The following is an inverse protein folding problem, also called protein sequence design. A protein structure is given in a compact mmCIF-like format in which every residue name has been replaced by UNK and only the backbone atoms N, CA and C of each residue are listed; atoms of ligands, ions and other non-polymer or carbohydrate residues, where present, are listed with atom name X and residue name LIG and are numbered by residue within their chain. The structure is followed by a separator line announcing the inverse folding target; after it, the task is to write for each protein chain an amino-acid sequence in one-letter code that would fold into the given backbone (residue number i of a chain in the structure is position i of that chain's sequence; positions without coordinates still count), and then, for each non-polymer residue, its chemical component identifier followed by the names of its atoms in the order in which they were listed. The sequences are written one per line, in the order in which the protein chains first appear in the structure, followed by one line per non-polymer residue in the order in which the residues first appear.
data_IF_627972579024
#
_entry.id   IF_627972579024
#
_cell.length_a   1.000
_cell.length_b   1.000
_cell.length_c   1.000
_cell.angle_alpha   90.00
_cell.angle_beta   90.00
_cell.angle_gamma   90.00
#
_symmetry.space_group_name_H-M   'P 1'
#
loop_
_entity.id
_entity.type
_entity.pdbx_description
1 polymer ?
#
# COMPACT_ATOMS: atom_id res chain seq x y z
N UNK A 1 -12.76 94.81 -5.69
CA UNK A 1 -13.87 94.10 -4.75
C UNK A 1 -13.44 92.92 -5.91
N UNK A 2 -12.30 92.03 -5.69
CA UNK A 2 -12.04 90.70 -6.76
C UNK A 2 -12.81 89.80 -5.66
N UNK A 3 -13.63 88.61 -6.12
CA UNK A 3 -13.86 87.67 -5.32
C UNK A 3 -13.39 86.80 -6.50
N UNK A 4 -11.70 85.91 -4.79
CA UNK A 4 -11.49 84.47 -5.67
C UNK A 4 -12.73 83.35 -5.45
N UNK A 5 -12.58 82.86 -6.29
CA UNK A 5 -13.16 80.97 -6.27
C UNK A 5 -12.17 80.22 -5.64
N UNK A 6 -12.30 79.64 -4.90
CA UNK A 6 -11.59 78.37 -4.56
C UNK A 6 -12.26 77.50 -5.35
N UNK A 7 -11.50 76.43 -6.15
CA UNK A 7 -11.29 74.91 -6.80
C UNK A 7 -11.52 73.99 -5.50
N UNK A 8 -12.35 73.44 -4.86
CA UNK A 8 -12.12 72.14 -4.51
C UNK A 8 -11.68 70.38 -5.51
N UNK A 9 -10.66 70.19 -5.41
CA UNK A 9 -10.00 68.92 -6.20
C UNK A 9 -10.83 67.72 -5.39
N UNK A 10 -11.36 67.31 -5.39
CA UNK A 10 -12.24 65.77 -4.64
C UNK A 10 -11.48 64.74 -5.31
N UNK A 11 -10.31 63.91 -4.67
CA UNK A 11 -9.83 62.85 -4.81
C UNK A 11 -10.34 61.61 -4.71
N UNK A 12 -10.55 61.18 -5.82
CA UNK A 12 -10.94 59.75 -5.84
C UNK A 12 -10.21 58.79 -5.51
N UNK A 13 -9.94 57.88 -4.15
CA UNK A 13 -9.01 57.10 -3.61
C UNK A 13 -10.28 55.54 -4.08
N UNK A 14 -9.27 54.90 -5.74
CA UNK A 14 -10.04 53.59 -5.76
C UNK A 14 -9.22 52.65 -4.72
N UNK A 15 -9.94 51.89 -4.39
CA UNK A 15 -9.53 51.01 -3.14
C UNK A 15 -9.55 49.46 -4.82
N UNK A 16 -7.96 49.17 -4.89
CA UNK A 16 -8.02 47.65 -5.75
C UNK A 16 -8.32 46.68 -4.62
N UNK A 17 -9.74 45.99 -4.51
CA UNK A 17 -9.79 44.71 -3.81
C UNK A 17 -8.93 43.49 -4.79
N UNK A 18 -8.15 43.20 -4.45
CA UNK A 18 -7.06 41.90 -4.17
C UNK A 18 -8.19 40.84 -4.16
N UNK A 19 -8.97 40.48 -5.57
CA UNK A 19 -9.43 38.92 -4.84
C UNK A 19 -8.34 37.74 -5.32
N UNK A 20 -7.85 37.40 -4.20
CA UNK A 20 -7.29 35.93 -3.92
C UNK A 20 -7.61 34.63 -4.54
N UNK A 21 -7.68 34.23 -5.53
CA UNK A 21 -8.63 33.02 -5.72
C UNK A 21 -8.09 31.90 -5.30
N UNK A 22 -8.50 31.30 -4.42
CA UNK A 22 -7.57 30.24 -3.77
C UNK A 22 -7.80 29.22 -4.57
N UNK A 23 -7.34 28.59 -5.37
CA UNK A 23 -7.07 27.19 -6.19
C UNK A 23 -7.63 26.30 -5.07
N UNK A 24 -8.17 25.71 -5.50
CA UNK A 24 -8.97 24.26 -4.71
C UNK A 24 -7.93 23.03 -4.68
N UNK A 25 -7.11 23.12 -3.37
CA UNK A 25 -6.39 22.00 -2.94
C UNK A 25 -6.92 20.46 -3.38
N UNK A 26 -5.99 19.75 -3.96
CA UNK A 26 -6.84 18.62 -4.49
C UNK A 26 -5.73 17.46 -3.00
N UNK A 27 -7.22 17.35 -3.09
CA UNK A 27 -6.93 16.49 -1.89
C UNK A 27 -6.06 15.17 -2.09
N UNK A 28 -4.87 14.82 -1.63
CA UNK A 28 -3.98 13.91 -1.77
C UNK A 28 -4.89 12.70 -1.27
N UNK A 29 -4.06 11.57 -2.63
CA UNK A 29 -4.46 10.18 -2.37
C UNK A 29 -4.56 9.43 -1.46
N UNK A 30 -5.54 9.01 -1.04
CA UNK A 30 -5.56 8.20 0.60
C UNK A 30 -4.23 6.94 0.43
N UNK A 31 -3.53 7.05 1.59
CA UNK A 31 -2.31 6.02 2.12
C UNK A 31 -2.73 4.48 1.60
N UNK A 32 -2.24 3.82 0.81
CA UNK A 32 -2.65 2.10 1.30
C UNK A 32 -1.19 1.49 1.28
N UNK A 33 -1.16 0.79 2.34
CA UNK A 33 0.47 0.02 2.42
C UNK A 33 0.04 -1.32 2.85
N UNK A 34 0.46 -2.11 1.79
CA UNK A 34 0.17 -3.58 1.66
C UNK A 34 1.49 -4.38 2.17
N UNK A 35 1.11 -4.98 3.31
CA UNK A 35 2.08 -6.04 3.98
C UNK A 35 1.70 -7.76 3.70
N UNK A 36 3.13 -8.34 3.67
CA UNK A 36 2.46 -10.07 4.01
C UNK A 36 3.70 -10.78 3.26
N UNK A 37 3.12 -11.73 2.39
CA UNK A 37 3.87 -12.57 2.02
C UNK A 37 3.92 -12.63 0.55
N UNK A 38 4.61 -13.61 0.01
CA UNK A 38 4.56 -14.09 -1.75
C UNK A 38 2.66 -13.77 -2.46
N UNK A 39 1.79 -14.00 -1.38
CA UNK A 39 0.18 -13.68 -2.38
C UNK A 39 -0.33 -11.97 -2.06
N UNK A 40 0.47 -11.58 -1.67
CA UNK A 40 0.55 -10.10 -1.28
C UNK A 40 1.22 -9.31 -2.41
N UNK A 41 2.80 -10.13 -2.82
CA UNK A 41 3.62 -9.47 -3.66
C UNK A 41 3.15 -9.13 -4.83
N UNK A 42 2.38 -10.81 -5.17
CA UNK A 42 1.79 -11.12 -6.47
C UNK A 42 2.89 -12.14 -7.14
N UNK A 43 3.51 -12.93 -6.50
CA UNK A 43 4.82 -13.96 -7.10
C UNK A 43 3.73 -14.68 -7.64
N UNK A 44 3.94 -15.04 -8.82
CA UNK A 44 3.09 -16.09 -9.93
C UNK A 44 2.80 -15.60 -11.36
N UNK A 45 2.47 -13.94 -11.03
CA UNK A 45 1.84 -13.07 -12.04
C UNK A 45 3.05 -13.01 -13.39
N UNK A 46 4.45 -13.32 -13.50
CA UNK A 46 5.26 -13.79 -13.75
C UNK A 46 5.61 -11.40 -14.71
N UNK A 47 5.16 -10.91 -14.14
CA UNK A 47 5.55 -9.60 -14.19
C UNK A 47 5.83 -9.13 -12.99
N UNK A 48 6.95 -8.45 -12.52
CA UNK A 48 7.51 -8.21 -11.32
C UNK A 48 8.22 -6.73 -11.89
N UNK A 49 7.99 -5.57 -10.66
CA UNK A 49 8.35 -4.82 -10.59
C UNK A 49 10.17 -4.57 -10.62
N UNK A 50 10.67 -3.99 -11.37
CA UNK A 50 12.31 -3.78 -11.14
C UNK A 50 12.78 -2.97 -9.78
N UNK A 51 12.14 -3.40 -8.69
CA UNK A 51 12.51 -2.72 -7.66
C UNK A 51 13.91 -2.67 -6.19
N UNK A 52 14.42 -3.73 -7.12
CA UNK A 52 16.33 -3.65 -6.46
C UNK A 52 16.07 -4.85 -5.57
N UNK A 53 15.10 -5.62 -5.30
CA UNK A 53 14.93 -6.32 -4.32
C UNK A 53 14.36 -8.00 -4.90
N UNK A 54 14.67 -9.33 -3.70
CA UNK A 54 13.78 -10.14 -4.30
C UNK A 54 12.46 -10.53 -4.17
N UNK A 55 11.20 -9.65 -3.41
CA UNK A 55 10.40 -10.10 -3.05
C UNK A 55 9.50 -10.07 -4.03
N UNK A 56 9.33 -9.70 -5.43
CA UNK A 56 8.36 -10.47 -6.67
C UNK A 56 7.37 -9.71 -6.65
N UNK A 57 6.91 -8.38 -6.77
CA UNK A 57 6.11 -7.58 -6.17
C UNK A 57 5.84 -7.74 -7.72
N UNK A 58 4.28 -7.05 -7.86
CA UNK A 58 4.16 -7.04 -9.44
C UNK A 58 2.82 -5.63 -8.83
N UNK A 59 2.71 -5.85 -10.38
CA UNK A 59 1.38 -4.70 -10.45
C UNK A 59 0.18 -4.99 -10.71
N UNK A 60 0.16 -6.60 -11.69
CA UNK A 60 -0.73 -7.23 -10.99
C UNK A 60 -0.78 -7.90 -9.68
N UNK A 61 -0.67 -7.59 -8.19
CA UNK A 61 -0.41 -8.12 -7.31
C UNK A 61 -2.21 -7.31 -6.83
N UNK A 62 -3.02 -8.09 -6.17
CA UNK A 62 -4.23 -7.46 -5.63
C UNK A 62 -4.09 -5.98 -5.11
N UNK A 63 -3.05 -5.77 -4.25
CA UNK A 63 -3.02 -4.24 -3.88
C UNK A 63 -2.96 -3.53 -5.00
N UNK A 64 -1.99 -4.11 -6.23
CA UNK A 64 -1.91 -3.15 -6.84
C UNK A 64 -2.95 -2.72 -7.67
N UNK A 65 -3.59 -3.57 -7.79
CA UNK A 65 -5.17 -3.46 -8.52
C UNK A 65 -6.04 -2.91 -8.01
N UNK A 66 -6.12 -2.85 -6.66
CA UNK A 66 -6.86 -2.06 -5.62
C UNK A 66 -6.41 -0.94 -6.17
N UNK A 67 -5.28 -0.38 -5.54
CA UNK A 67 -4.64 0.62 -5.41
C UNK A 67 -5.09 1.79 -6.86
N UNK A 68 -4.96 1.08 -7.74
CA UNK A 68 -5.18 1.54 -9.56
C UNK A 68 -6.62 1.95 -9.59
N UNK A 69 -7.64 0.92 -9.02
CA UNK A 69 -9.08 1.03 -9.25
C UNK A 69 -9.97 1.89 -8.41
N UNK A 70 -9.17 2.54 -7.24
CA UNK A 70 -9.69 3.36 -6.05
C UNK A 70 -8.57 4.71 -6.14
N UNK A 71 -8.05 4.82 -6.63
CA UNK A 71 -6.68 5.94 -7.02
C UNK A 71 -6.02 6.21 -5.51
N UNK A 72 -5.13 4.89 -4.78
CA UNK A 72 -4.68 4.95 -3.34
C UNK A 72 -2.90 4.93 -3.69
N UNK A 73 -2.51 6.07 -3.27
CA UNK A 73 -0.81 6.25 -2.86
C UNK A 73 -0.65 4.38 -2.19
N UNK A 74 0.08 4.05 -3.25
CA UNK A 74 0.18 2.33 -2.24
C UNK A 74 2.06 2.58 -2.58
N UNK A 75 2.45 1.89 -1.05
CA UNK A 75 3.50 1.26 -0.48
C UNK A 75 3.23 0.04 -0.30
N UNK A 76 3.35 -0.68 -1.10
CA UNK A 76 3.92 -2.27 -1.00
C UNK A 76 4.87 -2.99 -0.64
N UNK A 77 4.81 -3.33 0.57
CA UNK A 77 5.76 -4.00 1.51
C UNK A 77 5.99 -5.35 1.72
N UNK A 78 4.54 -6.18 1.35
CA UNK A 78 4.75 -7.43 1.01
C UNK A 78 6.08 -8.46 0.15
N UNK A 79 6.37 -9.13 0.51
CA UNK A 79 7.59 -10.07 -0.08
C UNK A 79 7.56 -11.60 -0.09
N UNK A 80 8.14 -12.25 -1.45
CA UNK A 80 7.75 -13.36 -1.64
C UNK A 80 8.55 -14.33 -0.51
N UNK A 81 7.87 -15.09 0.46
CA UNK A 81 8.29 -16.11 1.22
C UNK A 81 8.16 -15.41 2.54
N UNK A 82 8.03 -14.20 2.76
CA UNK A 82 7.85 -13.71 4.23
C UNK A 82 7.09 -14.64 5.07
N UNK A 83 7.90 -14.27 6.34
CA UNK A 83 6.99 -15.05 7.48
C UNK A 83 6.58 -14.08 8.71
N UNK A 84 5.84 -14.19 9.51
CA UNK A 84 5.22 -13.90 10.32
C UNK A 84 6.31 -12.67 10.88
N UNK A 85 7.39 -12.98 11.58
CA UNK A 85 8.86 -11.98 12.19
C UNK A 85 9.02 -11.23 11.07
N UNK A 86 8.88 -11.85 9.51
CA UNK A 86 9.79 -10.92 8.76
C UNK A 86 8.42 -9.29 8.19
N UNK A 87 7.04 -9.83 8.48
CA UNK A 87 6.24 -8.63 8.76
C UNK A 87 6.70 -7.73 9.96
N UNK A 88 6.88 -8.47 10.95
CA UNK A 88 7.18 -7.60 12.10
C UNK A 88 8.20 -6.73 12.60
N UNK A 89 9.27 -7.56 11.83
CA UNK A 89 10.51 -6.84 11.92
C UNK A 89 11.25 -5.65 10.42
N UNK A 90 10.39 -5.86 9.59
CA UNK A 90 10.73 -5.23 8.09
C UNK A 90 9.88 -4.43 7.66
N UNK A 91 8.19 -4.89 7.88
CA UNK A 91 7.27 -4.23 6.68
C UNK A 91 6.48 -3.30 7.82
N UNK A 92 6.41 -3.55 9.08
CA UNK A 92 5.64 -2.66 10.01
C UNK A 92 5.73 -1.28 10.04
N UNK A 93 6.97 -1.37 9.74
CA UNK A 93 7.97 0.40 9.80
C UNK A 93 7.41 1.46 8.99
N UNK A 94 6.62 0.89 7.91
CA UNK A 94 6.06 1.65 6.80
C UNK A 94 4.45 2.00 7.49
N UNK A 95 4.14 1.99 8.42
CA UNK A 95 2.73 2.47 8.73
C UNK A 95 3.09 3.54 9.48
N UNK A 96 2.34 4.51 9.36
CA UNK A 96 2.20 5.66 10.13
C UNK A 96 1.28 6.51 10.64
N UNK A 97 0.63 7.84 11.21
CA UNK A 97 -0.68 7.80 11.79
C UNK A 97 -1.46 8.26 10.22
N UNK A 98 -0.18 8.84 9.33
CA UNK A 98 -1.03 8.96 7.74
C UNK A 98 -1.56 7.43 7.41
N UNK A 99 -1.03 6.42 7.08
CA UNK A 99 -1.75 5.17 6.78
C UNK A 99 -2.97 5.13 6.82
N UNK A 100 -3.99 5.18 5.72
CA UNK A 100 -5.44 5.36 5.37
C UNK A 100 -5.97 4.00 5.54
N UNK A 101 -5.24 3.10 4.67
CA UNK A 101 -6.00 1.57 4.64
C UNK A 101 -4.25 0.61 4.56
N UNK A 102 -4.63 -0.51 4.98
CA UNK A 102 -3.53 -1.37 4.98
C UNK A 102 -4.44 -2.65 5.09
N UNK A 103 -3.79 -3.71 3.90
CA UNK A 103 -3.79 -5.01 3.50
C UNK A 103 -2.23 -5.81 4.25
N UNK A 104 -2.87 -7.19 4.72
CA UNK A 104 -2.21 -8.08 5.28
C UNK A 104 -2.12 -9.49 4.81
N UNK A 105 -1.60 -10.04 3.99
CA UNK A 105 -1.29 -11.87 3.75
C UNK A 105 -0.48 -12.81 4.44
N UNK A 106 -0.66 -13.58 5.60
CA UNK A 106 0.84 -13.93 5.90
C UNK A 106 0.54 -14.69 7.23
N UNK A 107 1.34 -15.61 6.84
CA UNK A 107 1.02 -17.45 7.94
C UNK A 107 1.76 -18.51 7.06
N UNK A 108 1.29 -18.19 5.89
CA UNK A 108 1.52 -19.70 4.84
C UNK A 108 2.61 -20.12 4.88
N UNK A 109 4.16 -19.20 4.49
CA UNK A 109 5.18 -20.04 4.67
C UNK A 109 5.59 -20.46 6.48
N UNK A 110 4.97 -20.08 7.39
CA UNK A 110 5.30 -20.41 8.92
C UNK A 110 4.53 -21.95 9.34
N UNK A 111 3.71 -21.90 8.41
CA UNK A 111 2.24 -23.16 8.57
C UNK A 111 2.89 -24.17 7.48
N UNK A 112 4.18 -23.88 6.53
CA UNK A 112 4.84 -25.21 5.44
C UNK A 112 4.44 -25.03 4.52
N UNK A 113 3.12 -24.43 3.99
CA UNK A 113 1.93 -24.18 3.15
C UNK A 113 2.39 -24.86 1.42
N UNK A 114 4.03 -24.58 1.13
CA UNK A 114 4.83 -25.15 -0.26
C UNK A 114 5.19 -26.24 0.09
N UNK A 115 5.47 -26.55 1.66
CA UNK A 115 6.28 -28.22 1.69
C UNK A 115 4.93 -29.04 1.81
N UNK A 116 3.58 -28.97 2.41
CA UNK A 116 2.53 -29.37 2.04
C UNK A 116 2.37 -29.83 0.53
N UNK A 117 2.04 -28.47 -0.44
CA UNK A 117 2.03 -28.48 -1.70
C UNK A 117 3.09 -29.47 -2.22
N UNK A 118 4.38 -28.86 -2.52
CA UNK A 118 5.37 -30.23 -2.85
C UNK A 118 5.23 -31.76 -2.70
N UNK A 119 4.64 -32.30 -0.92
CA UNK A 119 4.77 -33.08 -0.37
C UNK A 119 3.66 -33.60 -0.72
N UNK A 120 2.10 -33.15 -1.13
CA UNK A 120 1.20 -33.97 -1.64
C UNK A 120 1.25 -33.75 -3.22
N UNK A 121 1.84 -33.37 -3.86
CA UNK A 121 1.61 -33.38 -5.21
C UNK A 121 2.67 -34.99 -5.72
N UNK A 122 3.61 -35.06 -4.59
CA UNK A 122 4.15 -36.35 -5.05
C UNK A 122 2.84 -38.15 -4.79
N UNK A 123 3.74 -39.29 -5.70
CA UNK A 123 2.97 -39.87 -5.04
C UNK A 123 2.83 -40.48 -3.89
N UNK A 124 1.55 -41.19 -3.36
CA UNK A 124 1.17 -41.48 -2.44
C UNK A 124 2.52 -42.61 -1.92
N UNK A 125 2.84 -43.48 -2.47
CA UNK A 125 4.20 -44.66 -2.16
C UNK A 125 5.60 -43.54 -2.05
N UNK A 126 5.92 -42.22 -2.12
CA UNK A 126 6.94 -41.35 -1.78
C UNK A 126 6.65 -40.82 -1.08
N UNK A 127 5.72 -39.97 -0.42
CA UNK A 127 5.04 -38.98 0.31
C UNK A 127 3.95 -39.37 1.00
N UNK A 128 3.97 -38.92 2.86
CA UNK A 128 3.14 -38.83 3.69
C UNK A 128 2.64 -37.49 3.70
N UNK A 129 1.70 -37.23 2.73
CA UNK A 129 0.71 -35.36 2.50
C UNK A 129 -0.16 -35.46 3.55
N UNK A 130 -0.95 -36.66 4.41
CA UNK A 130 -1.85 -36.56 5.68
C UNK A 130 -0.84 -36.16 6.95
N UNK A 131 0.76 -36.58 7.11
CA UNK A 131 1.25 -35.66 7.96
C UNK A 131 1.79 -34.74 8.01
N UNK A 132 1.74 -34.05 5.99
CA UNK A 132 2.20 -33.13 6.29
C UNK A 132 1.24 -31.87 6.68
N UNK A 133 -0.05 -32.17 6.14
CA UNK A 133 -1.22 -31.70 6.23
C UNK A 133 -1.38 -31.01 7.80
N UNK A 134 -1.52 -32.09 8.45
CA UNK A 134 -1.74 -32.66 10.13
C UNK A 134 -0.53 -31.30 10.46
N UNK A 135 0.66 -31.37 10.47
CA UNK A 135 1.85 -30.69 10.91
C UNK A 135 1.41 -29.14 10.67
N UNK A 136 1.06 -28.91 9.15
CA UNK A 136 0.84 -27.65 8.80
C UNK A 136 -0.65 -26.88 10.23
N UNK A 137 -1.40 -27.77 10.17
CA UNK A 137 -2.64 -27.76 10.87
C UNK A 137 -2.32 -27.72 12.59
N UNK A 138 -1.57 -27.90 12.74
CA UNK A 138 -1.00 -28.03 14.17
C UNK A 138 -0.45 -26.81 14.56
N UNK A 139 0.06 -26.27 13.43
CA UNK A 139 0.61 -25.15 13.49
C UNK A 139 0.00 -24.18 13.91
N UNK A 140 -1.12 -23.85 12.89
CA UNK A 140 -2.20 -22.85 12.72
C UNK A 140 -3.44 -22.88 14.30
N UNK A 141 -3.34 -24.08 14.53
CA UNK A 141 -4.15 -24.28 15.59
C UNK A 141 -3.18 -24.11 17.23
N UNK A 142 -2.17 -23.11 16.74
CA UNK A 142 -1.23 -22.51 18.16
C UNK A 142 -1.12 -21.32 17.86
N UNK A 143 -1.47 -20.51 16.87
CA UNK A 143 -1.32 -19.40 16.46
C UNK A 143 -2.54 -19.01 17.05
#
# INVERSE_FOLDING_TARGET
MARRRALSTAALAATAALVVSAAPAHAANPSYVALGDSYSSGTGTRSYISDGTSCLRSVYAYPSLIASAKGYDLNIRACSGAKIADVSNTQLSALSSSTAYVSISIGGNDAGFASVLTTCAQPAWLSNCNGAIDKAQAYVNQT
#
